data_IF_644117792620
#
_entry.id   IF_644117792620
#
_cell.length_a   1.000
_cell.length_b   1.000
_cell.length_c   1.000
_cell.angle_alpha   90.00
_cell.angle_beta   90.00
_cell.angle_gamma   90.00
#
_symmetry.space_group_name_H-M   'P 1'
#
loop_
_entity.id
_entity.type
_entity.pdbx_description
1 polymer ?
#
# COMPACT_ATOMS: atom_id res chain seq x y z
N UNK A 1 -5.98 -36.70 45.08
CA UNK A 1 -5.86 -35.54 43.46
C UNK A 1 -4.65 -35.85 42.74
N UNK A 2 -5.03 -36.37 41.85
CA UNK A 2 -4.66 -37.32 41.20
C UNK A 2 -3.32 -36.29 40.00
N UNK A 3 -2.11 -36.84 39.49
CA UNK A 3 -1.11 -35.67 38.83
C UNK A 3 -1.29 -35.57 37.64
N UNK A 4 -2.41 -36.51 36.88
CA UNK A 4 -3.63 -36.54 35.57
C UNK A 4 -3.73 -34.63 35.40
N UNK A 5 -4.33 -34.16 36.68
CA UNK A 5 -5.23 -33.31 36.38
C UNK A 5 -4.26 -31.62 36.25
N UNK A 6 -2.89 -32.14 36.95
CA UNK A 6 -2.21 -31.33 36.88
C UNK A 6 -1.29 -31.39 35.30
N UNK A 7 -1.11 -32.09 34.73
CA UNK A 7 -0.52 -32.39 33.10
C UNK A 7 -1.87 -31.52 32.16
N UNK A 8 -2.90 -31.91 32.59
CA UNK A 8 -3.77 -30.98 32.10
C UNK A 8 -3.85 -29.52 31.94
N UNK A 9 -4.05 -29.26 33.15
CA UNK A 9 -3.77 -28.29 33.51
C UNK A 9 -2.54 -27.18 32.88
N UNK A 10 -1.40 -27.70 33.18
CA UNK A 10 -0.08 -27.29 32.34
C UNK A 10 -0.31 -26.66 30.78
N UNK A 11 -0.83 -27.98 30.47
CA UNK A 11 -1.33 -28.08 28.69
C UNK A 11 -1.98 -26.95 28.35
N UNK A 12 -2.92 -26.61 28.97
CA UNK A 12 -3.82 -25.55 29.02
C UNK A 12 -3.26 -24.35 29.19
N UNK A 13 -2.52 -24.15 29.98
CA UNK A 13 -1.89 -22.82 30.29
C UNK A 13 -0.95 -22.53 28.98
N UNK A 14 -0.16 -23.82 28.67
CA UNK A 14 1.03 -23.52 27.18
C UNK A 14 0.43 -23.27 26.13
N UNK A 15 -1.07 -23.94 25.68
CA UNK A 15 -1.46 -23.70 24.81
C UNK A 15 -2.57 -22.04 24.80
N UNK A 16 -2.56 -21.59 25.93
CA UNK A 16 -2.91 -20.38 26.13
C UNK A 16 -2.16 -19.26 25.95
N UNK A 17 -0.92 -19.41 26.54
CA UNK A 17 0.20 -18.25 25.87
C UNK A 17 0.68 -18.38 24.78
N UNK A 18 0.89 -19.48 23.62
CA UNK A 18 1.18 -19.35 22.61
C UNK A 18 0.09 -18.77 21.69
N UNK A 19 -0.90 -18.97 22.22
CA UNK A 19 -2.14 -18.09 21.18
C UNK A 19 -2.04 -16.62 21.60
N UNK A 20 -1.50 -16.25 22.54
CA UNK A 20 -1.25 -14.55 22.61
C UNK A 20 -0.07 -14.38 22.19
N UNK A 21 0.95 -15.05 21.90
CA UNK A 21 2.21 -14.87 20.89
C UNK A 21 1.93 -14.62 19.60
N UNK A 22 1.49 -15.42 18.87
CA UNK A 22 0.56 -15.73 17.54
C UNK A 22 -0.15 -14.09 17.63
N UNK A 23 -1.26 -13.46 18.36
CA UNK A 23 -1.87 -12.33 18.24
C UNK A 23 -0.92 -11.37 18.64
N UNK A 24 0.32 -11.25 19.14
CA UNK A 24 1.20 -10.34 19.53
C UNK A 24 2.17 -9.91 18.10
N UNK A 25 1.89 -10.87 17.22
CA UNK A 25 2.62 -10.71 15.93
C UNK A 25 1.78 -9.05 15.17
N UNK A 26 1.66 -8.32 16.01
CA UNK A 26 1.62 -7.38 14.91
C UNK A 26 1.95 -6.35 14.88
N UNK A 27 2.00 -6.02 12.90
CA UNK A 27 3.16 -5.72 12.56
C UNK A 27 3.76 -4.82 12.97
N UNK A 28 4.89 -4.79 13.11
CA UNK A 28 5.93 -3.66 13.99
C UNK A 28 6.00 -2.41 12.34
N UNK A 29 5.69 -2.56 11.30
CA UNK A 29 5.87 -1.92 10.56
C UNK A 29 4.91 -0.37 10.16
N UNK A 30 4.00 -0.83 10.76
CA UNK A 30 2.23 0.27 10.70
C UNK A 30 2.76 1.17 11.73
N UNK A 31 3.39 1.26 12.96
CA UNK A 31 4.02 1.79 14.22
C UNK A 31 4.56 3.23 14.02
N UNK A 32 5.50 3.34 12.77
CA UNK A 32 6.16 4.65 12.32
C UNK A 32 5.06 5.38 12.09
N UNK A 33 3.96 5.69 11.56
CA UNK A 33 3.25 6.38 11.07
C UNK A 33 2.30 7.65 11.82
N UNK A 34 1.94 6.81 13.08
CA UNK A 34 0.78 7.20 13.94
C UNK A 34 1.49 8.22 15.10
N UNK A 35 2.56 8.93 14.65
CA UNK A 35 3.21 9.46 15.87
C UNK A 35 2.82 11.48 15.23
N UNK A 36 2.09 11.81 14.70
CA UNK A 36 1.77 13.08 13.90
C UNK A 36 0.50 13.73 14.25
N UNK A 37 -0.05 14.76 13.99
CA UNK A 37 -0.94 15.69 14.58
C UNK A 37 -1.91 15.23 12.81
N UNK A 38 -3.53 15.21 12.81
CA UNK A 38 -4.46 14.57 12.19
C UNK A 38 -4.37 15.25 10.68
N UNK A 39 -3.82 16.88 10.92
CA UNK A 39 -3.90 17.82 9.96
C UNK A 39 -2.59 17.75 9.39
N UNK A 40 -1.36 17.63 10.16
CA UNK A 40 0.25 17.58 9.37
C UNK A 40 0.19 16.26 8.61
N UNK A 41 -0.11 14.94 9.19
CA UNK A 41 -0.57 13.79 8.51
C UNK A 41 -0.80 14.02 7.15
N UNK A 42 -1.90 14.63 7.10
CA UNK A 42 -2.92 14.47 5.67
C UNK A 42 -1.75 15.25 4.76
N UNK A 43 -1.51 16.05 5.47
CA UNK A 43 -0.34 17.06 3.91
C UNK A 43 1.23 16.40 3.71
N UNK A 44 1.68 15.93 4.77
CA UNK A 44 3.10 15.36 4.82
C UNK A 44 2.86 13.65 3.91
N UNK A 45 1.49 13.11 4.00
CA UNK A 45 1.21 11.80 3.54
C UNK A 45 0.67 12.33 1.90
N UNK A 46 0.59 13.53 1.45
CA UNK A 46 0.46 13.55 0.14
C UNK A 46 2.13 14.62 -0.52
N UNK A 47 2.54 14.97 0.69
CA UNK A 47 3.80 15.34 0.24
C UNK A 47 5.22 14.60 0.15
N UNK A 48 5.03 13.52 0.56
CA UNK A 48 6.26 12.46 0.75
C UNK A 48 6.13 12.01 -0.73
N UNK A 49 5.15 11.96 -1.54
CA UNK A 49 5.17 10.56 -2.78
C UNK A 49 5.32 12.10 -3.75
N UNK A 50 5.27 13.14 -3.45
CA UNK A 50 5.63 14.19 -4.28
C UNK A 50 7.03 15.04 -4.17
N UNK A 51 7.30 14.74 -2.92
CA UNK A 51 8.74 15.09 -2.32
C UNK A 51 9.57 13.61 -3.47
N UNK A 52 9.57 12.30 -3.43
CA UNK A 52 10.17 11.52 -4.12
C UNK A 52 10.41 11.72 -5.39
N UNK A 53 8.75 12.29 -6.11
CA UNK A 53 8.62 12.47 -7.55
C UNK A 53 9.48 13.65 -7.70
N UNK A 54 9.81 14.29 -7.05
CA UNK A 54 10.52 15.86 -7.31
C UNK A 54 11.81 15.32 -7.14
N UNK A 55 12.70 14.58 -6.32
CA UNK A 55 13.67 13.75 -6.03
C UNK A 55 14.04 13.18 -7.38
N UNK A 56 13.20 11.79 -8.08
CA UNK A 56 13.59 11.21 -9.00
C UNK A 56 13.69 12.12 -10.27
N UNK A 57 12.55 13.40 -10.65
CA UNK A 57 13.09 14.54 -11.49
C UNK A 57 14.18 15.15 -11.24
N UNK A 58 14.85 15.63 -10.05
CA UNK A 58 16.02 16.30 -10.02
C UNK A 58 17.30 15.78 -9.70
N UNK A 59 17.51 13.87 -9.72
CA UNK A 59 18.36 13.12 -10.10
C UNK A 59 18.79 12.91 -11.86
N UNK A 60 19.70 13.26 -12.39
CA UNK A 60 19.75 12.88 -13.73
C UNK A 60 20.54 11.47 -13.56
N UNK A 61 19.96 10.74 -13.84
CA UNK A 61 20.35 9.13 -13.87
C UNK A 61 21.07 9.02 -15.27
N UNK A 62 21.73 8.27 -15.90
CA UNK A 62 22.38 7.75 -16.90
C UNK A 62 21.14 7.02 -17.71
N UNK A 63 19.58 6.66 -17.81
CA UNK A 63 18.64 6.13 -17.90
C UNK A 63 18.03 6.93 -18.76
N UNK A 64 17.16 6.04 -19.48
CA UNK A 64 15.87 6.82 -20.56
C UNK A 64 15.34 7.20 -19.51
N UNK A 65 14.69 8.88 -20.14
CA UNK A 65 13.85 9.79 -18.92
C UNK A 65 12.23 9.28 -19.23
N UNK A 66 11.78 8.24 -20.06
CA UNK A 66 10.37 7.89 -19.61
C UNK A 66 10.77 6.61 -18.55
N UNK A 67 11.50 5.83 -18.37
CA UNK A 67 11.94 4.54 -17.49
C UNK A 67 12.20 5.57 -16.27
N UNK A 68 13.01 6.70 -15.88
CA UNK A 68 13.01 7.66 -14.81
C UNK A 68 11.32 8.00 -14.43
N UNK A 69 10.33 8.07 -15.51
CA UNK A 69 9.24 9.04 -14.94
C UNK A 69 8.53 7.63 -14.28
N UNK A 70 8.43 6.62 -14.90
CA UNK A 70 7.42 5.47 -14.96
C UNK A 70 8.01 4.37 -13.42
N UNK A 71 9.47 4.82 -13.06
CA UNK A 71 9.42 4.27 -12.03
C UNK A 71 9.32 5.33 -10.17
N UNK A 72 9.58 6.57 -10.70
CA UNK A 72 9.02 7.51 -9.58
C UNK A 72 7.76 7.60 -9.96
N UNK A 73 6.79 7.35 -10.60
CA UNK A 73 5.42 7.34 -10.70
C UNK A 73 4.98 5.81 -9.66
N UNK A 74 5.53 4.85 -9.89
CA UNK A 74 5.06 3.32 -9.59
C UNK A 74 5.98 3.48 -7.85
N UNK A 75 7.23 4.43 -7.61
CA UNK A 75 7.11 4.18 -6.39
C UNK A 75 6.29 5.17 -5.40
N UNK A 76 5.89 6.30 -5.71
CA UNK A 76 5.04 7.07 -5.25
C UNK A 76 3.71 6.97 -5.05
N UNK A 77 2.95 5.82 -5.91
CA UNK A 77 1.79 5.03 -6.14
C UNK A 77 1.90 4.26 -4.77
N UNK A 78 2.77 3.37 -4.65
CA UNK A 78 3.34 2.37 -3.95
C UNK A 78 3.87 3.20 -2.32
N UNK A 79 4.18 3.97 -2.14
CA UNK A 79 4.12 5.23 -1.09
C UNK A 79 2.65 5.42 -0.64
N UNK A 80 2.06 6.28 -1.50
CA UNK A 80 0.62 6.40 -1.20
C UNK A 80 -0.67 5.23 -0.97
N UNK A 81 -0.32 3.89 -1.36
CA UNK A 81 -0.93 2.76 -1.08
C UNK A 81 -0.86 2.57 0.42
N UNK A 82 0.76 2.32 0.53
CA UNK A 82 1.06 2.20 1.89
C UNK A 82 0.90 2.70 3.00
N UNK A 83 0.46 3.80 2.86
CA UNK A 83 0.45 4.84 3.69
C UNK A 83 -1.50 4.89 4.02
N UNK A 84 -2.19 3.98 3.04
CA UNK A 84 -3.18 3.86 3.24
C UNK A 84 -4.48 5.85 3.33
N UNK A 85 -3.65 6.73 2.70
CA UNK A 85 -4.09 8.04 2.60
C UNK A 85 -5.20 8.01 1.73
N UNK A 86 -5.50 7.48 0.79
CA UNK A 86 -6.62 7.80 -0.09
C UNK A 86 -7.39 6.15 -0.54
N UNK A 87 -8.62 6.10 -1.03
CA UNK A 87 -9.17 4.78 -0.93
C UNK A 87 -8.16 4.24 -2.51
N UNK A 88 -8.87 2.61 -2.49
CA UNK A 88 -8.09 1.61 -3.17
C UNK A 88 -8.44 2.04 -4.45
N UNK A 89 -9.45 2.35 -5.15
CA UNK A 89 -9.47 2.83 -6.28
C UNK A 89 -9.47 4.28 -6.24
N UNK A 90 -9.40 5.41 -6.10
CA UNK A 90 -8.49 6.87 -5.96
C UNK A 90 -7.44 6.69 -6.42
N UNK A 91 -6.64 5.97 -5.82
CA UNK A 91 -5.24 5.50 -6.03
C UNK A 91 -4.70 4.97 -7.41
N UNK A 92 -5.65 3.90 -7.80
CA UNK A 92 -5.31 3.06 -8.64
C UNK A 92 -5.71 3.80 -9.84
N UNK A 93 -6.91 5.21 -9.90
CA UNK A 93 -6.93 6.09 -10.97
C UNK A 93 -5.97 6.81 -11.23
N UNK A 94 -5.23 7.37 -10.12
CA UNK A 94 -4.10 8.41 -9.70
C UNK A 94 -3.26 7.94 -10.96
N UNK A 95 -2.46 6.78 -10.58
CA UNK A 95 -1.72 6.32 -12.06
C UNK A 95 -2.06 6.39 -13.21
N UNK A 96 -2.98 6.32 -13.97
CA UNK A 96 -3.20 6.96 -15.63
C UNK A 96 -2.93 7.92 -15.53
N UNK A 97 -3.30 9.13 -14.49
CA UNK A 97 -3.80 10.53 -14.47
C UNK A 97 -2.09 10.69 -14.41
N UNK A 98 -1.21 10.21 -13.85
CA UNK A 98 0.41 10.44 -13.55
C UNK A 98 1.00 10.65 -14.91
N UNK A 99 0.69 9.88 -15.38
CA UNK A 99 1.15 8.82 -16.32
C UNK A 99 0.97 9.36 -18.01
N UNK A 100 -0.39 10.35 -17.75
CA UNK A 100 -0.84 11.10 -19.02
C UNK A 100 -0.36 12.00 -18.89
N UNK A 101 -0.44 13.07 -17.32
CA UNK A 101 0.38 13.79 -17.08
C UNK A 101 1.74 14.50 -17.78
N UNK A 102 2.57 13.33 -17.20
CA UNK A 102 3.81 13.16 -17.60
C UNK A 102 4.62 12.67 -18.96
N UNK A 103 3.22 12.87 -19.94
CA UNK A 103 3.08 12.67 -21.36
C UNK A 103 3.88 10.96 -22.04
N UNK A 104 3.39 9.95 -21.22
CA UNK A 104 4.17 8.91 -20.62
C UNK A 104 3.31 8.04 -21.91
N UNK A 105 1.93 7.99 -21.80
CA UNK A 105 1.23 7.39 -22.28
C UNK A 105 -0.29 8.13 -22.49
N UNK A 106 -0.61 7.82 -23.96
CA UNK A 106 -1.87 8.67 -24.67
C UNK A 106 -2.97 8.43 -23.38
N UNK A 107 -3.79 9.38 -23.23
CA UNK A 107 -5.17 9.01 -22.55
C UNK A 107 -6.01 7.24 -22.61
N UNK A 108 -6.05 7.53 -23.64
CA UNK A 108 -6.75 6.16 -24.45
C UNK A 108 -6.17 4.64 -23.64
N UNK A 109 -4.97 4.89 -23.88
CA UNK A 109 -3.76 3.75 -23.47
C UNK A 109 -4.15 3.50 -21.85
N UNK A 110 -4.05 4.32 -21.20
CA UNK A 110 -3.74 4.73 -19.63
C UNK A 110 -4.91 4.41 -18.54
N UNK A 111 -6.16 4.25 -19.39
CA UNK A 111 -7.59 3.99 -19.00
C UNK A 111 -7.73 2.77 -19.55
N UNK A 112 -7.30 2.04 -20.62
CA UNK A 112 -7.57 0.56 -21.43
C UNK A 112 -7.36 -0.31 -19.77
N UNK A 113 -6.48 0.40 -18.72
CA UNK A 113 -6.70 -1.53 -17.93
C UNK A 113 -7.96 -1.26 -17.06
N UNK A 114 -8.48 -0.19 -16.87
CA UNK A 114 -9.74 -0.22 -16.07
C UNK A 114 -11.40 -0.71 -17.10
N UNK A 115 -10.96 -1.20 -18.59
CA UNK A 115 -11.76 -1.81 -19.12
C UNK A 115 -11.55 -3.31 -19.22
N UNK A 116 -10.40 -3.85 -18.62
CA UNK A 116 -10.57 -5.17 -19.10
C UNK A 116 -11.84 -6.10 -18.90
N UNK A 117 -11.62 -6.74 -19.47
CA UNK A 117 -12.94 -7.99 -19.64
C UNK A 117 -13.34 -8.88 -17.72
N UNK A 118 -12.11 -8.89 -16.98
CA UNK A 118 -12.01 -9.57 -15.94
C UNK A 118 -12.69 -8.57 -14.95
N UNK A 119 -12.69 -7.29 -15.33
CA UNK A 119 -13.43 -6.13 -14.25
C UNK A 119 -15.02 -6.42 -14.07
N UNK A 120 -14.90 -6.39 -15.99
CA UNK A 120 -17.21 -6.29 -16.02
C UNK A 120 -17.22 -7.94 -15.89
N UNK A 121 -16.22 -8.89 -15.61
CA UNK A 121 -17.13 -10.04 -15.57
C UNK A 121 -16.73 -9.97 -13.74
N UNK A 122 -16.27 -9.68 -13.13
CA UNK A 122 -16.42 -9.69 -11.49
C UNK A 122 -17.62 -8.65 -10.97
N UNK A 123 -18.02 -7.73 -12.05
CA UNK A 123 -18.90 -6.55 -12.22
C UNK A 123 -20.23 -7.26 -12.12
N UNK A 124 -20.18 -8.13 -13.21
CA UNK A 124 -21.82 -8.77 -13.66
C UNK A 124 -21.79 -9.94 -12.81
N UNK A 125 -21.00 -10.57 -11.87
CA UNK A 125 -21.10 -12.03 -11.09
C UNK A 125 -21.06 -11.21 -9.68
N UNK A 126 -20.93 -10.52 -9.19
CA UNK A 126 -20.93 -9.98 -8.36
C UNK A 126 -22.72 -9.05 -8.24
N UNK A 127 -23.45 -8.55 -8.74
CA UNK A 127 -24.85 -8.20 -9.61
C UNK A 127 -25.77 -9.24 -9.14
#
# INVERSE_FOLDING_TARGET
>A
MSLKDRDDKRRFESSRERGRDVFNIAPTFFKFFGRLPMLVQRSVKISLPFVVLAIFTFVPMPVDIQIQHMLGIFLCIAMLWTFGALPLPVTALLVPVLLTFYGIFPTDKALTPFANPVVYLLMGGLI
#
